data_IF_397594902350
#
_entry.id   IF_397594902350
#
_cell.length_a   1.000
_cell.length_b   1.000
_cell.length_c   1.000
_cell.angle_alpha   90.00
_cell.angle_beta   90.00
_cell.angle_gamma   90.00
#
_symmetry.space_group_name_H-M   'P 1'
#
loop_
_entity.id
_entity.type
_entity.pdbx_description
1 polymer ?
#
# COMPACT_ATOMS: atom_id res chain seq x y z
N UNK A 1 17.64 -16.68 -7.17
CA UNK A 1 16.73 -15.92 -6.09
C UNK A 1 17.55 -16.43 -4.80
N UNK A 2 19.04 -16.00 -4.13
CA UNK A 2 19.30 -16.32 -3.19
C UNK A 2 19.97 -15.44 -1.68
N UNK A 3 19.50 -14.43 -1.74
CA UNK A 3 18.89 -13.84 -0.23
C UNK A 3 17.67 -13.48 0.26
N UNK A 4 17.58 -13.99 1.46
CA UNK A 4 16.56 -13.74 1.96
C UNK A 4 16.55 -12.49 2.67
N UNK A 5 15.41 -11.64 1.91
CA UNK A 5 15.70 -9.86 2.22
C UNK A 5 15.48 -9.75 3.70
N UNK A 6 15.67 -10.03 4.65
CA UNK A 6 15.48 -10.36 6.11
C UNK A 6 17.17 -9.74 6.77
N UNK A 7 17.09 -9.15 7.74
CA UNK A 7 18.30 -8.93 8.68
C UNK A 7 18.81 -7.85 8.34
N UNK A 8 20.55 -7.95 8.46
CA UNK A 8 21.24 -6.82 7.70
C UNK A 8 20.97 -6.38 6.70
N UNK A 9 20.60 -7.13 6.23
CA UNK A 9 20.59 -6.77 4.47
C UNK A 9 19.56 -5.58 4.23
N UNK A 10 18.29 -5.60 5.08
CA UNK A 10 17.45 -4.55 5.20
C UNK A 10 17.55 -3.50 5.80
N UNK A 11 18.45 -3.57 6.56
CA UNK A 11 19.46 -2.67 7.79
C UNK A 11 20.10 -1.27 6.53
N UNK A 12 21.02 -2.65 5.50
CA UNK A 12 21.90 -2.00 4.76
C UNK A 12 21.22 -1.10 3.77
N UNK A 13 19.81 -1.70 3.21
CA UNK A 13 19.15 -1.20 2.14
C UNK A 13 18.57 0.20 2.52
N UNK A 14 17.91 0.06 3.86
CA UNK A 14 17.25 1.45 4.25
C UNK A 14 18.51 2.28 4.24
N UNK A 15 19.35 2.44 5.01
CA UNK A 15 20.74 3.15 5.28
C UNK A 15 21.30 3.72 3.81
N UNK A 16 20.74 3.00 2.84
CA UNK A 16 21.36 3.30 1.38
C UNK A 16 20.44 4.50 0.94
N UNK A 17 19.07 3.95 1.28
CA UNK A 17 17.93 4.82 0.95
C UNK A 17 17.56 5.99 1.78
N UNK A 18 18.05 6.25 3.10
CA UNK A 18 18.37 7.49 3.58
C UNK A 18 19.42 7.75 3.49
N UNK A 19 20.70 8.01 2.94
CA UNK A 19 21.63 8.65 1.98
C UNK A 19 20.98 9.48 0.97
N UNK A 20 20.54 8.83 0.56
CA UNK A 20 19.63 9.50 -0.85
C UNK A 20 18.59 10.73 -0.10
N UNK A 21 17.77 10.02 0.68
CA UNK A 21 16.95 11.11 0.97
C UNK A 21 17.38 12.29 1.89
N UNK A 22 18.66 11.73 2.41
CA UNK A 22 18.87 12.55 4.42
C UNK A 22 18.34 12.00 5.00
N UNK A 23 19.32 12.12 6.12
CA UNK A 23 18.75 11.58 7.49
C UNK A 23 18.28 11.96 8.23
N UNK A 24 18.05 12.95 8.24
CA UNK A 24 16.85 14.80 8.87
C UNK A 24 15.26 14.02 8.23
N UNK A 25 15.72 14.24 6.94
CA UNK A 25 13.87 13.41 6.46
C UNK A 25 13.79 11.90 6.31
N UNK A 26 14.69 11.24 6.60
CA UNK A 26 14.23 9.84 7.28
C UNK A 26 13.96 9.57 8.42
N UNK A 27 14.59 10.41 9.17
CA UNK A 27 14.04 10.08 10.98
C UNK A 27 12.54 11.12 10.86
N UNK A 28 12.58 12.24 10.53
CA UNK A 28 11.50 12.93 10.32
C UNK A 28 10.22 12.35 9.59
N UNK A 29 10.15 11.43 8.84
CA UNK A 29 9.50 10.44 8.29
C UNK A 29 8.93 9.07 9.22
N UNK A 30 10.07 8.70 9.89
CA UNK A 30 9.72 7.54 10.39
C UNK A 30 9.10 7.80 12.10
N UNK A 31 9.09 8.93 12.48
CA UNK A 31 8.59 10.13 13.91
C UNK A 31 7.11 10.20 13.33
N UNK A 32 6.95 10.39 12.25
CA UNK A 32 6.00 11.21 11.84
C UNK A 32 4.55 10.63 12.02
N UNK A 33 3.37 11.50 12.22
CA UNK A 33 2.11 10.64 12.53
C UNK A 33 1.64 10.37 10.94
N UNK A 34 1.92 8.94 10.91
CA UNK A 34 1.20 8.25 9.54
C UNK A 34 0.43 6.66 10.49
N UNK A 35 -0.21 6.04 9.47
CA UNK A 35 -0.38 4.34 9.60
C UNK A 35 0.24 3.62 8.71
N UNK A 36 0.45 2.64 9.20
CA UNK A 36 1.71 1.47 8.51
C UNK A 36 1.22 1.87 6.72
N UNK A 37 1.55 1.99 5.92
CA UNK A 37 1.54 2.14 4.55
C UNK A 37 1.09 0.72 4.36
N UNK A 38 2.14 -0.39 4.82
CA UNK A 38 2.26 -1.80 4.09
C UNK A 38 0.92 -2.54 4.46
N UNK A 39 0.46 -2.62 5.91
CA UNK A 39 -0.27 -3.74 6.48
C UNK A 39 -1.45 -3.35 7.07
N UNK A 40 -1.55 -1.24 7.25
CA UNK A 40 -2.60 -0.79 7.88
C UNK A 40 -2.35 -1.39 9.50
N UNK A 41 -1.60 -2.18 9.81
CA UNK A 41 -1.69 -2.46 11.18
C UNK A 41 0.03 -1.68 11.95
N UNK A 42 -0.25 -0.68 12.64
CA UNK A 42 0.91 -0.09 13.12
C UNK A 42 1.03 1.26 12.59
N UNK A 43 1.90 2.26 13.81
CA UNK A 43 2.55 3.66 13.28
C UNK A 43 1.87 4.41 13.74
N UNK A 44 0.88 4.06 14.96
CA UNK A 44 -0.03 5.15 16.02
C UNK A 44 -0.82 5.91 15.09
N UNK A 45 -1.17 6.04 13.83
CA UNK A 45 -1.68 7.43 13.31
C UNK A 45 -1.71 8.61 14.09
N UNK A 46 -2.08 9.40 14.62
CA UNK A 46 -2.36 10.67 15.05
C UNK A 46 -0.94 10.32 16.48
N UNK A 47 -0.47 9.07 17.28
CA UNK A 47 -0.05 8.94 18.17
C UNK A 47 1.47 8.88 17.58
N UNK A 48 1.58 8.75 16.58
CA UNK A 48 3.12 8.50 15.63
C UNK A 48 3.92 7.60 16.09
N UNK A 49 4.75 8.11 14.78
CA UNK A 49 6.10 7.17 15.65
C UNK A 49 6.11 5.89 15.93
N UNK A 50 6.37 5.12 14.83
CA UNK A 50 6.99 3.69 15.71
C UNK A 50 6.24 3.13 16.88
N UNK A 51 4.82 3.58 16.79
CA UNK A 51 3.66 3.38 17.82
C UNK A 51 2.80 2.39 17.24
N UNK A 52 2.90 1.21 18.25
CA UNK A 52 1.04 0.32 17.69
C UNK A 52 -0.05 1.32 18.41
N UNK A 53 -1.39 0.34 18.13
CA UNK A 53 -2.32 0.95 18.65
C UNK A 53 -2.58 0.41 20.11
N UNK A 54 -1.63 0.17 20.59
CA UNK A 54 -1.74 -0.34 22.42
C UNK A 54 -0.76 0.80 22.77
N UNK A 55 0.31 1.34 22.20
CA UNK A 55 0.70 2.20 22.76
C UNK A 55 2.55 1.98 22.82
N UNK A 56 2.69 0.63 22.36
CA UNK A 56 4.18 -0.14 22.39
C UNK A 56 4.93 0.35 21.56
N UNK A 57 6.37 1.07 21.81
CA UNK A 57 7.47 1.39 20.80
C UNK A 57 8.76 1.03 21.75
N UNK A 58 9.95 0.44 20.57
CA UNK A 58 9.38 1.31 18.78
C UNK A 58 9.22 -0.45 18.47
N UNK A 59 8.19 -0.12 17.55
CA UNK A 59 7.54 -0.91 16.67
C UNK A 59 8.07 -1.11 15.42
N UNK A 60 9.13 -1.60 15.27
CA UNK A 60 10.05 -1.37 13.96
C UNK A 60 9.05 -2.25 12.80
N UNK A 61 8.83 -2.25 11.54
CA UNK A 61 8.52 -2.82 10.66
C UNK A 61 9.64 -2.64 9.39
N UNK A 62 10.36 -3.44 8.25
CA UNK A 62 11.25 -3.46 7.42
C UNK A 62 10.01 -2.48 6.23
N UNK A 63 9.40 -3.06 6.22
CA UNK A 63 8.33 -2.76 4.72
C UNK A 63 7.21 -1.68 4.73
N UNK A 64 7.17 -1.06 6.21
CA UNK A 64 7.11 0.29 6.68
C UNK A 64 7.61 1.17 6.20
N UNK A 65 9.37 1.06 7.05
CA UNK A 65 10.13 2.08 6.88
C UNK A 65 10.54 2.10 4.94
N UNK A 66 10.38 1.00 4.67
CA UNK A 66 10.51 1.29 2.34
C UNK A 66 9.54 1.77 2.00
N UNK A 67 8.04 1.87 2.56
CA UNK A 67 6.89 2.05 2.10
C UNK A 67 7.30 4.49 2.49
N UNK A 68 7.72 4.07 3.68
CA UNK A 68 7.38 5.87 4.37
C UNK A 68 8.64 6.24 3.16
N UNK A 69 9.94 5.93 2.71
CA UNK A 69 10.53 6.42 2.25
C UNK A 69 10.94 6.40 0.79
N UNK A 70 9.50 5.74 -0.01
CA UNK A 70 9.35 5.83 -1.03
C UNK A 70 8.44 7.48 -1.24
N UNK A 71 8.21 8.07 -0.50
CA UNK A 71 7.08 9.10 -0.55
C UNK A 71 8.15 10.34 -0.30
N UNK A 72 9.15 10.14 0.21
CA UNK A 72 10.47 11.01 0.57
C UNK A 72 11.09 11.24 -0.44
N UNK A 73 10.98 10.42 -1.59
CA UNK A 73 11.82 10.75 -2.30
C UNK A 73 12.24 11.96 -3.63
N UNK A 74 13.06 12.25 -3.82
CA UNK A 74 12.86 13.27 -4.98
C UNK A 74 11.76 13.35 -6.18
N UNK A 75 11.87 14.34 -7.08
CA UNK A 75 11.06 14.26 -8.46
C UNK A 75 11.76 13.46 -8.65
N UNK A 76 11.13 12.65 -10.18
CA UNK A 76 12.01 12.14 -11.31
C UNK A 76 11.83 12.87 -11.97
N UNK A 77 13.13 12.92 -12.51
CA UNK A 77 13.80 14.24 -13.54
C UNK A 77 12.90 14.26 -14.76
N UNK A 78 12.77 15.05 -15.57
CA UNK A 78 11.85 15.36 -16.66
C UNK A 78 12.53 14.56 -17.83
N UNK A 79 13.88 15.01 -17.90
CA UNK A 79 14.42 14.16 -18.55
C UNK A 79 14.63 12.98 -19.40
N UNK A 80 14.06 12.39 -17.74
CA UNK A 80 13.84 10.82 -18.26
C UNK A 80 12.36 10.49 -19.27
N UNK A 81 11.56 11.61 -18.93
CA UNK A 81 10.54 11.29 -19.94
C UNK A 81 10.75 11.43 -21.54
N UNK A 82 11.52 12.21 -21.40
CA UNK A 82 11.63 12.97 -23.14
C UNK A 82 12.98 12.27 -23.31
N UNK A 83 13.71 11.47 -22.74
CA UNK A 83 15.08 11.05 -23.36
C UNK A 83 14.38 9.34 -23.57
N UNK A 84 13.14 8.65 -23.01
CA UNK A 84 12.93 7.30 -22.95
C UNK A 84 11.50 7.35 -23.62
N UNK A 85 11.64 6.58 -24.70
CA UNK A 85 9.95 5.91 -24.85
C UNK A 85 9.49 5.12 -24.07
N UNK A 86 7.81 5.04 -24.23
CA UNK A 86 7.24 4.09 -23.30
C UNK A 86 7.70 2.33 -23.22
N UNK A 87 8.53 1.73 -24.47
CA UNK A 87 8.64 0.74 -24.86
C UNK A 87 10.50 0.55 -23.47
N UNK A 88 10.83 1.82 -24.25
CA UNK A 88 11.90 1.85 -23.44
C UNK A 88 12.22 1.94 -21.91
N UNK A 89 11.15 2.55 -20.87
CA UNK A 89 10.98 2.28 -19.86
C UNK A 89 9.83 0.95 -19.56
N UNK A 90 9.31 0.21 -20.06
CA UNK A 90 9.06 -0.67 -20.24
C UNK A 90 10.24 -2.00 -20.19
N UNK A 91 11.03 -1.82 -20.42
CA UNK A 91 12.35 -2.75 -20.28
C UNK A 91 12.88 -2.62 -19.71
N UNK A 92 13.07 -1.17 -18.31
CA UNK A 92 13.59 -0.99 -17.10
C UNK A 92 13.66 -1.67 -16.02
N UNK A 93 14.34 -2.63 -15.68
CA UNK A 93 13.70 -3.26 -13.93
C UNK A 93 13.16 -2.56 -13.56
N UNK A 94 11.81 -3.12 -12.53
CA UNK A 94 10.88 -2.36 -12.07
C UNK A 94 11.69 -1.59 -10.76
N UNK A 95 12.86 -2.12 -10.20
CA UNK A 95 13.40 -1.45 -8.75
C UNK A 95 14.28 -0.18 -9.45
N UNK A 96 14.96 -0.11 -10.32
CA UNK A 96 15.29 1.15 -11.02
C UNK A 96 14.33 1.83 -11.23
N UNK A 97 13.18 1.49 -11.55
CA UNK A 97 12.45 3.10 -12.06
C UNK A 97 11.59 3.27 -10.72
N UNK A 98 11.71 2.47 -9.62
CA UNK A 98 11.05 2.63 -8.37
C UNK A 98 12.11 3.96 -7.49
N UNK A 99 13.90 3.95 -7.93
CA UNK A 99 14.53 4.28 -7.67
C UNK A 99 14.37 6.19 -8.32
N UNK A 100 14.40 5.80 -10.11
CA UNK A 100 14.65 6.99 -10.60
C UNK A 100 13.84 8.59 -9.70
N UNK A 101 12.84 8.38 -8.73
CA UNK A 101 12.24 9.24 -7.78
C UNK A 101 10.75 9.17 -8.21
N UNK A 102 10.25 10.16 -7.25
CA UNK A 102 8.73 9.88 -6.64
C UNK A 102 8.31 11.11 -8.12
N UNK A 103 7.01 10.56 -8.67
CA UNK A 103 6.21 11.05 -9.48
C UNK A 103 5.68 12.29 -8.80
N UNK A 104 5.61 13.42 -9.63
CA UNK A 104 4.63 14.86 -9.34
C UNK A 104 4.52 15.31 -10.01
N UNK A 105 5.08 15.34 -11.73
CA UNK A 105 4.10 15.99 -12.14
C UNK A 105 3.59 14.82 -12.66
N UNK A 106 2.28 15.74 -13.86
CA UNK A 106 1.57 15.03 -14.49
C UNK A 106 2.55 14.35 -15.91
N UNK A 107 1.66 13.57 -16.57
CA UNK A 107 2.60 13.06 -17.59
C UNK A 107 1.45 12.82 -18.96
N UNK A 108 1.26 13.26 -19.74
CA UNK A 108 0.33 12.95 -20.60
C UNK A 108 0.82 11.96 -22.01
N UNK A 109 0.26 11.26 -22.36
CA UNK A 109 0.41 10.36 -23.71
C UNK A 109 -0.47 10.31 -24.54
N UNK A 110 -0.16 10.86 -25.65
CA UNK A 110 -1.16 11.23 -27.10
C UNK A 110 -1.55 10.02 -27.42
N UNK A 111 -2.16 10.21 -28.60
CA UNK A 111 -2.77 8.63 -29.11
C UNK A 111 -1.74 7.80 -30.07
N UNK A 112 -1.12 8.78 -30.61
CA UNK A 112 0.14 9.02 -31.37
C UNK A 112 1.46 9.12 -31.02
N UNK A 113 1.42 8.90 -30.23
CA UNK A 113 2.61 8.95 -29.14
C UNK A 113 3.23 7.55 -28.38
N UNK A 114 4.30 7.63 -28.67
CA UNK A 114 5.16 7.03 -27.91
C UNK A 114 6.12 6.93 -26.49
N UNK A 115 5.61 8.42 -26.29
CA UNK A 115 6.37 8.88 -24.91
C UNK A 115 5.29 9.34 -24.18
N UNK A 116 5.86 9.71 -23.17
CA UNK A 116 5.08 10.23 -22.03
C UNK A 116 5.78 12.11 -21.81
N UNK A 117 4.97 12.93 -22.10
CA UNK A 117 5.08 14.62 -22.19
C UNK A 117 4.70 14.89 -21.31
N UNK A 118 5.54 15.79 -19.97
CA UNK A 118 5.02 16.34 -18.97
C UNK A 118 4.11 17.52 -19.36
N UNK A 119 3.19 17.54 -18.73
CA UNK A 119 1.67 18.87 -18.59
C UNK A 119 1.59 19.33 -17.19
N UNK A 120 1.18 20.57 -17.67
CA UNK A 120 1.14 21.46 -16.55
C UNK A 120 -0.25 20.86 -15.70
N UNK A 121 -0.46 21.16 -14.15
CA UNK A 121 -1.37 20.41 -13.75
C UNK A 121 -3.28 21.25 -14.48
N UNK A 122 -3.09 22.42 -14.55
CA UNK A 122 -4.40 22.51 -15.43
C UNK A 122 -4.81 21.99 -16.63
N UNK A 123 -3.67 21.89 -17.49
CA UNK A 123 -3.48 21.42 -18.83
C UNK A 123 -4.02 19.92 -18.61
N UNK A 124 -3.68 19.02 -17.28
CA UNK A 124 -4.17 17.78 -17.23
C UNK A 124 -5.21 17.69 -17.05
N UNK A 125 -6.25 18.42 -15.99
CA UNK A 125 -7.31 18.88 -15.24
C UNK A 125 -8.55 18.62 -16.04
N UNK A 126 -8.05 19.78 -17.22
CA UNK A 126 -9.09 20.50 -18.77
C UNK A 126 -9.02 19.14 -19.06
N UNK A 127 -8.12 17.95 -19.34
CA UNK A 127 -8.33 17.10 -20.71
C UNK A 127 -9.07 15.83 -19.38
N UNK A 128 -9.18 15.60 -18.62
CA UNK A 128 -9.91 14.55 -17.91
C UNK A 128 -11.38 15.54 -17.69
N UNK A 129 -11.44 17.28 -17.34
CA UNK A 129 -12.54 17.21 -17.35
C UNK A 129 -13.84 17.51 -18.82
N UNK A 130 -12.80 17.51 -19.68
CA UNK A 130 -12.61 17.23 -21.15
C UNK A 130 -13.61 16.08 -21.40
N UNK A 131 -12.85 15.00 -21.04
CA UNK A 131 -13.21 13.89 -21.40
C UNK A 131 -14.66 13.02 -21.28
N UNK A 132 -14.64 13.04 -19.44
CA UNK A 132 -15.74 12.78 -18.94
C UNK A 132 -16.35 13.67 -19.45
N UNK A 133 -16.50 15.19 -19.78
CA UNK A 133 -18.23 15.33 -20.48
C UNK A 133 -18.88 15.15 -21.89
N UNK A 134 -17.86 14.38 -22.25
CA UNK A 134 -18.17 13.68 -23.68
C UNK A 134 -18.77 12.11 -23.24
N UNK A 135 -17.84 11.50 -22.34
CA UNK A 135 -18.33 9.92 -22.09
C UNK A 135 -19.76 9.80 -20.94
N UNK A 136 -20.37 9.05 -21.54
CA UNK A 136 -21.54 8.68 -21.17
C UNK A 136 -21.11 8.08 -19.36
N UNK A 137 -21.83 8.49 -18.29
CA UNK A 137 -21.72 7.60 -17.36
C UNK A 137 -21.75 6.20 -16.99
N UNK A 138 -22.75 5.38 -17.60
CA UNK A 138 -22.85 4.10 -17.81
C UNK A 138 -21.53 3.50 -18.25
N UNK A 139 -20.48 4.14 -19.44
CA UNK A 139 -19.31 3.95 -19.73
C UNK A 139 -18.17 3.87 -18.97
N UNK A 140 -18.56 4.41 -17.80
CA UNK A 140 -17.54 4.81 -16.69
C UNK A 140 -17.16 3.49 -15.81
N UNK A 141 -15.82 3.65 -15.36
CA UNK A 141 -15.51 3.06 -13.58
C UNK A 141 -14.59 3.29 -13.31
N UNK A 142 -14.79 3.58 -12.15
CA UNK A 142 -14.50 4.43 -10.96
C UNK A 142 -13.19 3.60 -9.91
N UNK A 143 -12.18 3.45 -9.34
CA UNK A 143 -11.50 2.56 -9.16
C UNK A 143 -10.70 2.89 -7.60
N UNK A 144 -11.25 3.36 -6.42
CA UNK A 144 -10.81 3.39 -5.10
C UNK A 144 -9.96 2.76 -4.55
N UNK A 145 -8.57 2.98 -4.57
CA UNK A 145 -7.54 2.64 -3.55
C UNK A 145 -7.41 1.92 -2.34
N UNK A 146 -8.00 0.73 -1.90
CA UNK A 146 -7.79 0.56 -0.46
C UNK A 146 -6.20 1.39 0.50
N UNK A 147 -5.53 2.08 -0.36
CA UNK A 147 -4.08 2.99 0.30
C UNK A 147 -4.36 3.86 0.13
N UNK A 148 -5.29 4.47 -0.14
CA UNK A 148 -6.13 5.85 0.14
C UNK A 148 -7.19 6.24 1.38
N UNK A 149 -7.14 7.09 1.67
CA UNK A 149 -7.88 7.74 3.10
C UNK A 149 -9.38 6.83 2.87
N UNK A 150 -9.83 6.77 4.43
CA UNK A 150 -11.27 6.84 3.91
C UNK A 150 -12.72 7.85 3.30
N UNK A 151 -11.48 9.10 3.88
CA UNK A 151 -12.14 10.69 2.99
C UNK A 151 -11.80 10.54 1.84
N UNK A 152 -10.63 10.51 1.50
CA UNK A 152 -10.72 10.37 -0.45
C UNK A 152 -11.33 9.18 -1.14
N UNK A 153 -12.12 8.02 -0.30
CA UNK A 153 -12.51 7.02 -0.76
C UNK A 153 -13.82 7.55 -1.14
N UNK A 154 -14.75 8.11 0.04
CA UNK A 154 -15.66 8.81 0.32
C UNK A 154 -16.55 10.14 -0.83
N UNK A 155 -15.12 10.79 -1.12
CA UNK A 155 -15.19 11.61 -1.92
C UNK A 155 -15.32 11.31 -3.22
N UNK A 156 -14.36 10.43 -3.60
CA UNK A 156 -14.62 9.50 -5.34
C UNK A 156 -16.03 8.76 -5.09
N UNK A 157 -16.66 8.29 -4.07
CA UNK A 157 -17.63 7.92 -4.49
C UNK A 157 -19.05 9.02 -4.93
N UNK A 158 -18.59 9.97 -4.00
CA UNK A 158 -19.98 10.77 -4.38
C UNK A 158 -19.80 11.32 -5.83
N UNK A 159 -18.42 11.47 -6.45
CA UNK A 159 -17.89 12.06 -7.44
C UNK A 159 -18.87 11.50 -8.84
N UNK A 160 -18.41 10.16 -8.24
CA UNK A 160 -19.07 9.23 -9.66
C UNK A 160 -20.58 9.00 -9.30
N UNK A 161 -21.06 9.15 -8.37
CA UNK A 161 -22.37 8.82 -8.11
C UNK A 161 -23.34 10.10 -8.57
N UNK A 162 -22.91 11.53 -8.28
CA UNK A 162 -23.28 12.71 -8.78
C UNK A 162 -23.00 13.01 -10.75
N UNK A 163 -21.47 12.21 -10.76
CA UNK A 163 -20.93 11.91 -12.50
C UNK A 163 -22.35 11.09 -13.46
N UNK A 164 -23.41 10.60 -12.26
CA UNK A 164 -24.51 9.48 -12.86
C UNK A 164 -24.34 7.97 -13.12
N UNK A 165 -23.22 7.50 -12.08
CA UNK A 165 -22.67 5.94 -12.53
C UNK A 165 -22.63 5.60 -10.87
N UNK A 166 -23.18 3.99 -10.52
CA UNK A 166 -22.92 3.49 -9.65
C UNK A 166 -21.56 2.25 -10.26
N UNK A 167 -20.99 2.63 -11.03
CA UNK A 167 -20.27 1.76 -11.54
C UNK A 167 -18.41 2.09 -10.54
N UNK A 168 -18.74 2.08 -9.62
CA UNK A 168 -17.50 1.95 -8.44
C UNK A 168 -17.03 0.71 -7.89
N UNK A 169 -15.45 0.34 -7.57
CA UNK A 169 -15.30 -0.16 -6.93
C UNK A 169 -14.01 -0.06 -6.17
N UNK A 170 -13.61 -1.03 -5.37
CA UNK A 170 -12.18 -1.03 -4.76
C UNK A 170 -11.09 -2.19 -4.47
N UNK A 171 -10.21 -2.46 -4.82
CA UNK A 171 -9.63 -3.54 -4.07
C UNK A 171 -9.96 -4.71 -3.20
N UNK A 172 -10.88 -4.50 -2.32
CA UNK A 172 -11.40 -5.59 -1.40
C UNK A 172 -12.28 -6.13 -1.93
N UNK A 173 -13.14 -5.82 -3.18
CA UNK A 173 -14.13 -6.31 -4.04
C UNK A 173 -13.21 -7.72 -4.39
N UNK A 174 -11.64 -7.37 -5.14
CA UNK A 174 -11.02 -8.76 -5.52
C UNK A 174 -10.63 -9.56 -4.38
N UNK A 175 -9.90 -9.30 -2.86
CA UNK A 175 -9.38 -9.75 -2.12
C UNK A 175 -11.04 -10.64 -0.68
N UNK A 176 -11.80 -9.47 -0.84
CA UNK A 176 -12.43 -10.04 0.27
C UNK A 176 -14.05 -10.22 0.05
N UNK A 177 -14.25 -9.94 -1.00
CA UNK A 177 -15.73 -10.33 -1.61
C UNK A 177 -16.18 -11.64 -1.41
N UNK A 178 -15.72 -12.55 -1.82
CA UNK A 178 -16.03 -13.91 -0.96
C UNK A 178 -16.23 -14.29 0.47
N UNK A 179 -15.02 -13.61 1.56
CA UNK A 179 -15.54 -13.83 2.76
C UNK A 179 -16.32 -13.13 3.01
N UNK A 180 -17.20 -11.69 2.66
CA UNK A 180 -17.94 -11.50 2.81
C UNK A 180 -19.19 -11.55 2.86
N UNK A 181 -19.45 -12.07 1.81
CA UNK A 181 -20.81 -12.85 1.30
C UNK A 181 -20.94 -14.19 2.50
N UNK A 182 -19.75 -15.27 2.68
CA UNK A 182 -19.85 -16.31 3.49
C UNK A 182 -19.95 -15.40 5.23
N UNK A 183 -19.52 -14.62 5.35
CA UNK A 183 -19.45 -14.10 6.78
C UNK A 183 -20.80 -13.59 7.05
N UNK A 184 -20.91 -12.70 6.42
CA UNK A 184 -22.30 -12.12 6.07
C UNK A 184 -23.96 -12.96 6.38
N UNK A 185 -23.68 -14.31 5.78
CA UNK A 185 -24.42 -15.14 5.48
C UNK A 185 -24.50 -16.14 6.93
N UNK A 186 -23.74 -16.38 7.54
CA UNK A 186 -23.24 -17.11 9.00
C UNK A 186 -23.37 -16.37 10.32
N UNK A 187 -23.02 -15.06 10.58
CA UNK A 187 -22.96 -14.43 11.98
C UNK A 187 -23.60 -12.98 11.59
N UNK A 188 -23.65 -12.58 10.45
CA UNK A 188 -25.07 -11.15 9.99
C UNK A 188 -23.76 -10.12 9.62
N UNK A 189 -22.34 -10.40 9.76
CA UNK A 189 -21.32 -9.29 9.33
C UNK A 189 -19.91 -10.04 8.48
N UNK A 190 -19.82 -8.57 7.33
CA UNK A 190 -18.73 -9.12 6.36
C UNK A 190 -17.84 -8.96 6.87
N UNK A 191 -17.33 -8.26 8.01
CA UNK A 191 -16.22 -7.93 8.66
C UNK A 191 -15.43 -8.40 9.64
N UNK A 192 -13.81 -8.53 9.90
CA UNK A 192 -13.66 -9.14 11.34
C UNK A 192 -14.11 -9.55 12.42
N UNK A 193 -14.62 -10.24 13.05
CA UNK A 193 -15.38 -10.56 14.36
C UNK A 193 -13.95 -10.37 15.47
N UNK A 194 -12.53 -10.48 15.01
CA UNK A 194 -12.37 -10.36 16.26
C UNK A 194 -10.52 -8.81 15.94
N UNK A 195 -10.41 -8.60 17.14
CA UNK A 195 -8.91 -7.59 16.95
C UNK A 195 -8.04 -7.86 17.76
N UNK A 196 -7.07 -7.57 16.93
CA UNK A 196 -5.43 -8.28 17.64
C UNK A 196 -5.34 -8.26 18.76
N UNK A 197 -5.90 -7.55 19.75
CA UNK A 197 -5.43 -8.05 21.17
C UNK A 197 -6.27 -8.91 21.50
N UNK A 198 -7.29 -9.89 20.92
CA UNK A 198 -7.87 -11.18 21.47
C UNK A 198 -6.76 -12.17 21.11
N UNK A 199 -5.59 -12.18 19.80
CA UNK A 199 -4.72 -12.65 19.62
C UNK A 199 -3.84 -13.40 20.85
N UNK A 200 -3.83 -11.97 21.93
CA UNK A 200 -2.80 -12.10 22.90
C UNK A 200 -3.54 -12.78 24.10
N UNK A 201 -4.99 -13.60 24.15
CA UNK A 201 -5.62 -14.09 25.03
C UNK A 201 -6.00 -15.59 24.10
N UNK A 202 -5.39 -15.81 23.45
CA UNK A 202 -5.55 -17.50 22.21
C UNK A 202 -4.23 -17.98 22.98
N UNK A 203 -4.82 -19.20 23.07
CA UNK A 203 -4.15 -20.61 23.55
C UNK A 203 -3.51 -21.18 22.09
N UNK A 204 -4.43 -21.01 21.10
CA UNK A 204 -4.65 -21.53 20.00
C UNK A 204 -5.14 -20.63 18.95
N UNK A 205 -3.98 -20.80 17.58
CA UNK A 205 -4.33 -20.04 16.17
C UNK A 205 -3.89 -20.72 15.23
N UNK A 206 -4.94 -20.44 14.42
CA UNK A 206 -4.73 -21.59 13.48
C UNK A 206 -4.68 -20.04 11.89
N UNK A 207 -3.77 -20.36 10.87
CA UNK A 207 -3.44 -19.68 9.81
C UNK A 207 -3.56 -20.03 8.40
N UNK A 208 -5.15 -20.00 8.15
CA UNK A 208 -5.13 -20.94 6.82
C UNK A 208 -5.46 -19.70 5.61
N UNK A 209 -4.45 -20.34 4.34
CA UNK A 209 -4.37 -19.30 3.33
C UNK A 209 -3.93 -17.96 3.68
N UNK A 210 -2.90 -17.95 4.54
CA UNK A 210 -2.10 -16.69 4.45
C UNK A 210 -0.60 -17.01 4.33
N UNK A 211 -0.23 -15.64 4.21
CA UNK A 211 1.56 -15.86 4.69
C UNK A 211 1.66 -14.33 5.43
N UNK A 212 1.73 -14.48 7.02
CA UNK A 212 1.65 -13.23 7.62
C UNK A 212 3.46 -12.59 8.00
N UNK A 213 4.63 -13.69 7.09
CA UNK A 213 5.76 -13.40 7.24
C UNK A 213 5.55 -12.23 5.85
N UNK A 214 4.94 -11.89 4.83
CA UNK A 214 5.25 -11.33 3.85
C UNK A 214 4.31 -10.38 4.14
N UNK A 215 2.88 -10.97 4.27
CA UNK A 215 1.40 -9.80 3.56
C UNK A 215 1.11 -8.79 5.27
N UNK A 216 1.69 -9.59 6.61
CA UNK A 216 0.90 -8.96 7.71
C UNK A 216 2.13 -9.04 8.57
N UNK A 217 3.65 -8.42 8.35
CA UNK A 217 5.01 -9.18 9.21
C UNK A 217 4.58 -8.78 10.84
N UNK A 218 3.80 -8.02 11.33
CA UNK A 218 3.69 -7.46 12.66
C UNK A 218 2.60 -8.85 13.49
N UNK A 219 1.83 -9.55 12.56
CA UNK A 219 0.84 -10.48 13.01
C UNK A 219 2.26 -11.77 13.49
N UNK A 220 3.12 -11.63 13.00
CA UNK A 220 4.00 -12.89 13.30
C UNK A 220 4.55 -12.91 14.96
N UNK A 221 4.45 -11.35 15.22
CA UNK A 221 5.01 -10.62 16.37
C UNK A 221 4.34 -11.60 17.82
N UNK A 222 2.60 -11.54 17.14
CA UNK A 222 1.56 -12.46 18.03
C UNK A 222 1.60 -13.77 18.24
N UNK A 223 2.14 -14.61 16.63
CA UNK A 223 2.24 -15.78 16.62
C UNK A 223 3.15 -16.20 17.27
N UNK A 224 4.33 -15.39 17.65
CA UNK A 224 5.76 -16.01 18.20
C UNK A 224 5.45 -15.85 19.59
N UNK A 225 5.11 -14.78 20.16
CA UNK A 225 3.84 -14.29 21.78
C UNK A 225 3.24 -15.66 21.78
N UNK A 226 2.45 -16.04 21.29
CA UNK A 226 1.70 -17.10 20.97
C UNK A 226 2.26 -18.50 21.32
N UNK A 227 2.86 -18.83 20.82
CA UNK A 227 4.06 -20.06 20.95
C UNK A 227 4.97 -19.75 21.85
N UNK A 228 5.40 -18.87 22.79
CA UNK A 228 6.53 -18.57 23.62
C UNK A 228 5.40 -18.72 25.07
N UNK A 229 4.18 -18.25 24.97
CA UNK A 229 3.64 -18.46 26.43
C UNK A 229 2.76 -20.27 26.29
N UNK A 230 3.30 -20.94 25.19
CA UNK A 230 3.29 -22.32 25.88
C UNK A 230 2.02 -22.78 24.63
N UNK A 231 1.65 -21.68 23.88
CA UNK A 231 -0.39 -21.99 22.88
C UNK A 231 0.30 -22.83 21.62
N UNK A 232 -0.40 -22.29 20.70
CA UNK A 232 -0.83 -23.62 19.50
C UNK A 232 -0.79 -22.67 18.34
N UNK A 233 0.40 -22.53 17.27
CA UNK A 233 0.22 -22.07 15.91
C UNK A 233 0.29 -22.96 14.83
N UNK A 234 -1.32 -23.04 14.27
CA UNK A 234 -1.27 -24.09 13.09
C UNK A 234 -1.58 -23.42 11.96
N UNK A 235 -0.66 -23.83 10.81
CA UNK A 235 -0.55 -23.07 9.37
C UNK A 235 -1.40 -24.12 8.30
N UNK A 236 -2.03 -23.45 7.81
CA UNK A 236 -2.84 -24.64 7.01
C UNK A 236 -2.39 -23.69 5.48
N UNK A 237 -1.69 -24.01 4.15
CA UNK A 237 -0.92 -23.82 3.43
C UNK A 237 -0.55 -24.66 2.16
N UNK A 238 -1.48 -24.29 0.91
CA UNK A 238 -0.81 -25.46 0.19
C UNK A 238 1.05 -25.26 -0.22
N UNK A 239 1.29 -24.04 0.41
CA UNK A 239 2.70 -23.80 -0.40
C UNK A 239 3.76 -24.02 0.91
N UNK A 240 4.79 -24.02 1.08
CA UNK A 240 5.76 -23.95 2.67
C UNK A 240 6.09 -22.80 2.25
N UNK A 241 6.13 -21.16 2.79
CA UNK A 241 6.32 -20.59 2.52
C UNK A 241 7.99 -19.72 3.31
N UNK A 242 8.42 -19.30 2.02
CA UNK A 242 10.50 -18.91 2.08
C UNK A 242 10.68 -18.08 3.27
#
# INVERSE_FOLDING_TARGET
MSEAVSGFSSIKDSLQIARTVGFKNFFQSIFSKNTCKTCALGMGGQRGGMTNETGNFPQICKKSIQAQLTDIQLPIPLDLFRKNTIKDLQAMKPRDLVRSGRLNTPLFCASNSNRYTPIEWDDALNKVTQSLATVSPDRTFFYSSGRSSNEAAFLLQIFARTYGTNNINNCSYYCHQASGVGLNGTIGSGTATVTLQDLKKSDMIWVIGANPSSNHPRLMTELLHCRRRGGQVIIVNPLVEP
#
